data_IF_786964758307
#
_entry.id   IF_786964758307
#
_cell.length_a   1.000
_cell.length_b   1.000
_cell.length_c   1.000
_cell.angle_alpha   90.00
_cell.angle_beta   90.00
_cell.angle_gamma   90.00
#
_symmetry.space_group_name_H-M   'P 1'
#
loop_
_entity.id
_entity.type
_entity.pdbx_description
1 polymer ?
#
# COMPACT_ATOMS: atom_id res chain seq x y z
N UNK A 1 13.44 -6.83 2.41
CA UNK A 1 12.66 -7.28 1.77
C UNK A 1 11.59 -7.72 1.56
N UNK A 2 10.66 -7.91 1.01
CA UNK A 2 9.41 -8.43 1.09
C UNK A 2 9.31 -10.02 2.21
N UNK A 3 9.95 -10.46 2.17
CA UNK A 3 10.51 -11.37 2.96
C UNK A 3 10.40 -11.45 4.74
N UNK A 4 11.47 -10.50 4.88
CA UNK A 4 11.52 -9.68 6.48
C UNK A 4 10.55 -9.20 6.54
N UNK A 5 9.63 -8.29 5.89
CA UNK A 5 8.37 -7.86 6.34
C UNK A 5 7.48 -9.23 6.54
N UNK A 6 7.36 -10.03 5.76
CA UNK A 6 6.19 -11.02 6.02
C UNK A 6 6.74 -11.90 7.45
N UNK A 7 8.00 -11.99 7.46
CA UNK A 7 7.96 -12.52 9.11
C UNK A 7 7.79 -12.17 9.96
N UNK A 8 8.47 -10.57 10.30
CA UNK A 8 7.74 -9.54 11.32
C UNK A 8 6.25 -9.61 11.71
N UNK A 9 5.94 -9.79 9.99
CA UNK A 9 4.11 -9.75 10.48
C UNK A 9 3.82 -10.89 11.55
N UNK A 10 4.35 -12.00 10.67
CA UNK A 10 4.08 -13.06 10.81
C UNK A 10 4.42 -13.49 12.94
N UNK A 11 5.28 -13.02 13.72
CA UNK A 11 5.64 -12.97 14.85
C UNK A 11 4.69 -12.36 15.40
N UNK A 12 3.97 -11.33 15.34
CA UNK A 12 3.29 -10.06 15.67
C UNK A 12 2.10 -10.18 15.52
N UNK A 13 1.02 -10.95 14.45
CA UNK A 13 0.23 -10.83 13.75
C UNK A 13 -0.38 -12.47 13.86
N UNK A 14 -2.04 -12.76 13.73
CA UNK A 14 -2.26 -13.63 13.85
C UNK A 14 -2.12 -13.98 11.89
N UNK A 15 -2.26 -15.70 12.00
CA UNK A 15 -1.54 -15.99 10.36
C UNK A 15 -2.52 -15.14 8.97
N UNK A 16 -4.06 -14.96 9.45
CA UNK A 16 -4.55 -14.38 8.38
C UNK A 16 -4.63 -13.29 8.45
N UNK A 17 -3.80 -12.50 9.56
CA UNK A 17 -3.51 -11.14 8.82
C UNK A 17 -2.24 -10.64 8.37
N UNK A 18 -1.48 -11.78 8.02
CA UNK A 18 -0.17 -11.39 7.26
C UNK A 18 -0.11 -11.44 6.07
N UNK A 19 0.27 -9.89 5.71
CA UNK A 19 0.19 -9.96 3.88
C UNK A 19 0.52 -10.70 3.03
N UNK A 20 -0.20 -10.87 1.84
CA UNK A 20 0.12 -11.96 0.90
C UNK A 20 1.27 -11.47 0.09
N UNK A 21 1.46 -10.09 -0.45
CA UNK A 21 2.12 -9.54 -1.17
C UNK A 21 2.63 -8.02 -0.79
N UNK A 22 3.96 -7.89 -1.23
CA UNK A 22 4.29 -6.37 -0.52
C UNK A 22 4.73 -5.38 -1.94
N UNK A 23 4.45 -4.74 -2.08
CA UNK A 23 5.21 -3.55 -3.50
C UNK A 23 5.28 -2.39 -2.46
N UNK A 24 6.94 -2.17 -2.31
CA UNK A 24 7.95 -1.20 -2.62
C UNK A 24 7.46 -0.14 -3.42
N UNK A 25 7.19 1.26 -3.21
CA UNK A 25 7.12 2.23 -4.09
C UNK A 25 7.52 3.50 -3.24
N UNK A 26 8.32 4.48 -4.56
CA UNK A 26 8.87 5.84 -3.94
C UNK A 26 8.09 6.61 -3.40
N UNK A 27 6.81 6.47 -3.77
CA UNK A 27 6.24 7.59 -3.04
C UNK A 27 4.44 6.66 -3.53
N UNK A 28 3.16 7.23 -2.57
CA UNK A 28 1.96 7.08 -2.23
C UNK A 28 1.49 7.90 -2.72
N UNK A 29 -0.10 7.67 -3.94
CA UNK A 29 -0.26 8.89 -4.38
C UNK A 29 -1.30 9.37 -3.67
N UNK A 30 -1.31 10.69 -3.50
CA UNK A 30 -2.13 11.37 -2.71
C UNK A 30 -2.41 12.81 -3.69
N UNK A 31 -3.77 12.92 -2.94
CA UNK A 31 -4.12 14.49 -3.35
C UNK A 31 -3.38 15.52 -3.15
N UNK A 32 -3.36 16.64 -3.49
CA UNK A 32 -3.30 18.21 -2.86
C UNK A 32 -2.98 18.58 -1.73
N UNK A 33 -3.78 18.00 -0.90
CA UNK A 33 -3.55 18.35 0.43
C UNK A 33 -3.36 16.54 1.13
N UNK A 34 -2.96 16.10 0.62
CA UNK A 34 -1.56 14.72 1.46
C UNK A 34 -2.69 13.33 1.45
N UNK A 35 -3.95 13.25 1.02
CA UNK A 35 -4.83 12.63 1.71
C UNK A 35 -4.26 11.04 0.40
N UNK A 36 -4.22 10.29 0.89
CA UNK A 36 -3.55 9.03 0.26
C UNK A 36 -5.01 8.54 -0.55
N UNK A 37 -4.94 8.04 -1.53
CA UNK A 37 -5.63 7.80 -2.96
C UNK A 37 -5.76 6.56 -3.28
N UNK A 38 -6.57 5.93 -1.94
CA UNK A 38 -6.64 3.96 -2.05
C UNK A 38 -6.73 3.68 -3.61
N UNK A 39 -8.41 4.04 -4.28
CA UNK A 39 -8.77 3.82 -5.48
C UNK A 39 -7.98 3.93 -6.14
N UNK A 40 -7.08 4.62 -6.36
CA UNK A 40 -5.66 4.56 -7.56
C UNK A 40 -4.92 2.95 -6.91
N UNK A 41 -5.04 2.85 -6.14
CA UNK A 41 -3.94 1.53 -5.35
C UNK A 41 -4.56 0.37 -5.75
N UNK A 42 -5.87 0.76 -5.68
CA UNK A 42 -7.23 -0.45 -5.87
C UNK A 42 -7.26 -0.99 -7.29
N UNK A 43 -6.48 -0.02 -8.32
CA UNK A 43 -6.67 -0.16 -9.71
C UNK A 43 -7.85 0.56 -10.43
N UNK A 44 -8.85 1.34 -9.48
CA UNK A 44 -9.78 1.99 -10.67
C UNK A 44 -9.48 3.67 -10.51
N UNK A 45 -9.27 3.32 -12.06
CA UNK A 45 -8.91 4.68 -12.69
C UNK A 45 -9.67 5.76 -12.59
N UNK A 46 -9.86 6.91 -12.94
CA UNK A 46 -8.48 7.90 -13.37
C UNK A 46 -7.89 8.64 -12.09
N UNK A 47 -6.60 9.14 -12.30
CA UNK A 47 -5.85 10.49 -11.66
C UNK A 47 -6.42 11.09 -12.15
N UNK A 48 -6.98 12.24 -11.76
CA UNK A 48 -7.23 13.88 -11.90
C UNK A 48 -6.43 14.29 -11.09
N UNK A 49 -5.04 15.16 -10.94
CA UNK A 49 -4.48 16.41 -10.27
C UNK A 49 -4.48 17.11 -11.87
N UNK A 50 -5.62 17.80 -12.28
CA UNK A 50 -5.57 18.53 -13.23
C UNK A 50 -5.72 20.01 -12.12
N UNK A 51 -3.94 20.95 -12.19
CA UNK A 51 -3.78 21.61 -11.51
C UNK A 51 -3.65 22.02 -10.24
#
# INVERSE_FOLDING_TARGET
TDQELREFAREKLAHFKVPQWVTFVDELPKTATGKIQKFVLRGRVPAIARQ
#
